data_IF_488031615558
#
_entry.id   IF_488031615558
#
_cell.length_a   1.000
_cell.length_b   1.000
_cell.length_c   1.000
_cell.angle_alpha   90.00
_cell.angle_beta   90.00
_cell.angle_gamma   90.00
#
_symmetry.space_group_name_H-M   'P 1'
#
loop_
_entity.id
_entity.type
_entity.pdbx_description
1 polymer ?
#
# COMPACT_ATOMS: atom_id res chain seq x y z
N UNK A 1 19.47 -10.51 1.17
CA UNK A 1 20.51 -11.48 0.75
C UNK A 1 19.98 -12.40 -0.47
N UNK A 2 18.98 -12.82 -0.30
CA UNK A 2 18.94 -14.18 -1.71
C UNK A 2 18.46 -13.40 -3.12
N UNK A 3 17.92 -12.44 -2.75
CA UNK A 3 17.52 -11.66 -4.18
C UNK A 3 19.07 -10.71 -4.62
N UNK A 4 19.63 -10.18 -3.93
CA UNK A 4 21.40 -9.35 -4.54
C UNK A 4 22.24 -10.62 -4.86
N UNK A 5 22.18 -11.96 -4.08
CA UNK A 5 22.98 -13.00 -4.84
C UNK A 5 22.15 -13.47 -6.85
N UNK A 6 20.93 -13.61 -6.30
CA UNK A 6 20.53 -13.68 -7.96
C UNK A 6 20.81 -12.90 -8.74
N UNK A 7 20.77 -11.54 -8.30
CA UNK A 7 21.60 -10.53 -9.30
C UNK A 7 22.32 -10.34 -9.81
N UNK A 8 23.24 -10.74 -8.56
CA UNK A 8 24.67 -10.95 -9.23
C UNK A 8 25.37 -12.47 -10.00
N UNK A 9 24.22 -13.75 -9.25
CA UNK A 9 25.08 -14.64 -10.45
C UNK A 9 24.14 -14.42 -11.62
N UNK A 10 23.02 -14.25 -11.64
CA UNK A 10 22.04 -13.84 -13.37
C UNK A 10 23.48 -12.96 -13.98
N UNK A 11 23.70 -11.82 -13.60
CA UNK A 11 24.57 -10.69 -14.32
C UNK A 11 25.62 -12.07 -14.83
N UNK A 12 26.32 -12.69 -13.86
CA UNK A 12 27.36 -13.41 -14.27
C UNK A 12 26.99 -14.43 -15.44
N UNK A 13 25.60 -15.32 -15.38
CA UNK A 13 25.10 -16.10 -16.24
C UNK A 13 25.19 -15.61 -17.52
N UNK A 14 24.64 -14.60 -17.76
CA UNK A 14 24.02 -13.59 -19.03
C UNK A 14 24.74 -13.41 -19.51
N UNK A 15 26.14 -12.53 -19.06
CA UNK A 15 27.42 -12.21 -19.42
C UNK A 15 28.21 -13.33 -20.27
N UNK A 16 28.24 -14.72 -19.35
CA UNK A 16 28.90 -15.72 -20.12
C UNK A 16 28.34 -16.27 -21.41
N UNK A 17 26.72 -16.25 -21.55
CA UNK A 17 26.08 -16.85 -22.47
C UNK A 17 25.70 -16.12 -23.50
N UNK A 18 25.68 -14.77 -23.38
CA UNK A 18 25.51 -13.97 -24.68
C UNK A 18 26.78 -12.81 -24.81
N UNK A 19 28.34 -13.48 -24.51
CA UNK A 19 28.92 -12.80 -24.51
C UNK A 19 29.60 -11.52 -24.14
N UNK A 20 28.53 -10.67 -22.89
CA UNK A 20 29.28 -9.29 -22.65
C UNK A 20 28.41 -8.92 -21.58
N UNK A 21 28.47 -7.84 -20.78
CA UNK A 21 27.40 -7.29 -19.70
C UNK A 21 25.95 -7.14 -20.24
N UNK A 22 25.14 -7.54 -19.42
CA UNK A 22 23.98 -6.40 -19.65
C UNK A 22 24.04 -4.90 -19.29
N UNK A 23 23.54 -4.30 -20.62
CA UNK A 23 23.04 -2.83 -20.64
C UNK A 23 22.26 -2.02 -19.20
N UNK A 24 21.80 -2.96 -19.32
CA UNK A 24 20.50 -1.97 -18.13
C UNK A 24 20.22 -3.63 -17.23
N UNK A 25 20.09 -3.39 -15.70
CA UNK A 25 19.07 -4.28 -14.85
C UNK A 25 18.06 -3.75 -14.57
N UNK A 26 16.92 -4.27 -14.32
CA UNK A 26 15.88 -4.20 -14.26
C UNK A 26 15.20 -4.72 -12.84
N UNK A 27 14.60 -4.23 -11.85
CA UNK A 27 13.88 -5.36 -10.70
C UNK A 27 12.02 -4.82 -10.75
N UNK A 28 11.47 -5.36 -10.52
CA UNK A 28 10.32 -5.07 -11.04
C UNK A 28 9.60 -5.88 -9.47
N UNK A 29 8.73 -5.73 -8.13
CA UNK A 29 7.93 -6.55 -7.33
C UNK A 29 6.87 -5.54 -6.67
N UNK A 30 6.21 -6.60 -6.03
CA UNK A 30 4.95 -5.48 -5.60
C UNK A 30 4.93 -6.48 -3.60
N UNK A 31 3.90 -5.97 -3.12
CA UNK A 31 4.23 -6.37 -1.65
C UNK A 31 5.62 -6.95 -1.21
N UNK A 32 5.87 -8.11 -0.36
CA UNK A 32 6.93 -8.36 -0.46
C UNK A 32 8.32 -7.95 -1.24
N UNK A 33 8.28 -8.39 -2.48
CA UNK A 33 9.00 -7.88 -3.74
C UNK A 33 8.70 -6.69 -3.78
N UNK A 34 7.98 -5.60 -2.99
CA UNK A 34 8.31 -4.41 -3.33
C UNK A 34 8.75 -3.94 -2.43
N UNK A 35 8.65 -4.24 -0.57
CA UNK A 35 9.83 -4.30 0.34
C UNK A 35 11.27 -4.83 -0.67
N UNK A 36 11.31 -5.77 -1.26
CA UNK A 36 12.77 -6.59 -1.88
C UNK A 36 13.36 -5.22 -2.78
N UNK A 37 12.45 -4.63 -3.41
CA UNK A 37 12.83 -4.10 -4.49
C UNK A 37 13.53 -2.69 -3.50
N UNK A 38 12.46 -2.01 -2.67
CA UNK A 38 13.21 -1.01 -1.91
C UNK A 38 14.64 -1.64 -0.88
N UNK A 39 14.78 -2.30 -0.71
CA UNK A 39 15.96 -3.24 -0.05
C UNK A 39 16.97 -3.02 -0.60
N UNK A 40 16.89 -3.46 -2.22
CA UNK A 40 17.69 -3.25 -3.17
C UNK A 40 18.49 -1.79 -3.16
N UNK A 41 17.69 -1.07 -3.46
CA UNK A 41 17.35 0.79 -4.05
C UNK A 41 18.53 0.87 -2.20
N UNK A 42 18.41 0.32 -1.69
CA UNK A 42 18.91 0.62 0.17
C UNK A 42 20.03 0.31 0.22
N UNK A 43 20.35 -1.12 0.30
CA UNK A 43 21.38 -1.88 0.61
C UNK A 43 22.27 -2.19 -0.74
N UNK A 44 22.11 -2.45 -2.03
CA UNK A 44 22.88 -3.22 -3.00
C UNK A 44 22.73 -2.27 -4.20
N UNK A 45 22.75 -0.93 -3.98
CA UNK A 45 22.54 0.17 -5.26
C UNK A 45 22.74 0.07 -6.45
N UNK A 46 23.91 -0.92 -6.46
CA UNK A 46 24.41 -1.39 -7.76
C UNK A 46 23.63 -2.84 -8.39
N UNK A 47 22.82 -3.03 -7.51
CA UNK A 47 22.24 -4.16 -8.68
C UNK A 47 20.96 -3.68 -9.53
N UNK A 48 20.74 -3.01 -9.68
CA UNK A 48 19.47 -2.53 -10.64
C UNK A 48 19.52 -0.94 -10.55
N UNK A 49 19.42 -0.55 -11.96
CA UNK A 49 19.43 0.51 -12.70
C UNK A 49 18.16 1.36 -12.73
N UNK A 50 16.70 0.70 -12.98
CA UNK A 50 15.41 0.75 -12.38
C UNK A 50 14.81 -0.15 -11.73
N UNK A 51 14.31 0.08 -10.44
CA UNK A 51 13.45 -0.39 -9.73
C UNK A 51 12.14 0.03 -9.77
N UNK A 52 10.96 -0.87 -9.41
CA UNK A 52 10.08 -0.59 -9.29
C UNK A 52 9.23 -1.37 -8.13
N UNK A 53 8.89 -0.55 -7.04
CA UNK A 53 8.03 -1.11 -5.75
C UNK A 53 6.99 -0.43 -5.89
N UNK A 54 5.96 -1.72 -5.66
CA UNK A 54 4.48 -1.90 -5.53
C UNK A 54 4.33 -1.87 -4.63
N UNK A 55 2.95 -1.74 -4.12
CA UNK A 55 2.49 -2.03 -2.36
C UNK A 55 3.50 -2.44 -1.26
N UNK A 56 4.61 -1.81 -1.15
CA UNK A 56 5.44 -2.76 -0.46
C UNK A 56 5.72 -2.37 0.91
N UNK A 57 5.53 -3.88 1.20
CA UNK A 57 5.83 -4.22 3.22
C UNK A 57 7.11 -3.24 3.73
N UNK A 58 7.46 -2.17 2.82
CA UNK A 58 9.39 -1.47 3.54
C UNK A 58 9.56 -1.94 5.38
N UNK A 59 8.47 -1.69 5.98
CA UNK A 59 8.53 -1.54 7.23
C UNK A 59 7.94 -3.17 7.70
N UNK A 60 8.74 -4.14 7.61
CA UNK A 60 8.07 -5.70 7.91
C UNK A 60 7.27 -5.24 9.42
N UNK A 61 8.77 -5.25 9.82
CA UNK A 61 8.50 -5.45 11.60
C UNK A 61 7.35 -4.66 12.64
N UNK A 62 7.16 -3.57 12.18
CA UNK A 62 5.81 -2.98 11.92
C UNK A 62 4.74 -3.07 11.41
N UNK A 63 4.67 -3.81 10.02
CA UNK A 63 3.68 -3.98 9.35
C UNK A 63 3.08 -5.12 10.33
N UNK A 64 3.75 -6.07 10.74
CA UNK A 64 3.32 -7.35 11.85
C UNK A 64 2.27 -7.37 12.73
N UNK A 65 3.06 -5.75 13.61
CA UNK A 65 2.69 -5.35 14.74
C UNK A 65 1.60 -4.46 14.47
N UNK A 66 1.61 -3.67 13.29
CA UNK A 66 0.25 -2.32 13.10
C UNK A 66 -0.35 -3.05 12.55
N UNK A 67 -0.51 -4.14 11.95
CA UNK A 67 -1.47 -4.70 10.99
C UNK A 67 -1.95 -5.40 11.13
N UNK A 68 -1.18 -6.65 10.54
CA UNK A 68 -1.46 -8.30 10.79
C UNK A 68 -1.91 -8.61 12.16
N UNK A 69 -1.22 -8.25 12.99
CA UNK A 69 -1.69 -8.29 14.70
C UNK A 69 -2.69 -7.92 14.80
N UNK A 70 -2.12 -6.85 14.55
CA UNK A 70 -3.85 -5.89 15.02
C UNK A 70 -5.53 -5.43 14.52
N UNK A 71 -5.18 -6.34 13.15
CA UNK A 71 -6.53 -6.82 12.94
C UNK A 71 -6.79 -8.02 13.73
N UNK A 72 -6.06 -8.73 13.37
CA UNK A 72 -7.13 -10.39 13.90
C UNK A 72 -6.90 -10.00 15.37
N UNK A 73 -5.98 -9.11 16.34
CA UNK A 73 -6.54 -9.03 17.80
C UNK A 73 -7.54 -7.84 17.48
N UNK A 74 -7.69 -7.18 16.98
CA UNK A 74 -9.43 -6.10 17.00
C UNK A 74 -10.57 -7.22 16.77
N UNK A 75 -10.04 -8.16 15.94
CA UNK A 75 -11.74 -8.32 15.25
C UNK A 75 -11.70 -9.95 16.12
N UNK A 76 -10.77 -10.22 16.50
CA UNK A 76 -11.18 -12.25 17.39
C UNK A 76 -10.33 -12.34 18.64
N UNK A 77 -10.57 -10.94 18.98
CA UNK A 77 -10.38 -11.29 20.71
C UNK A 77 -11.73 -10.89 21.51
N UNK A 78 -12.58 -10.53 20.69
CA UNK A 78 -13.64 -10.62 21.49
C UNK A 78 -15.17 -10.71 20.21
N UNK A 79 -15.82 -12.22 20.18
CA UNK A 79 -16.41 -12.04 19.46
C UNK A 79 -17.74 -11.45 18.96
N UNK A 80 -17.83 -10.33 19.81
CA UNK A 80 -18.78 -8.74 19.23
C UNK A 80 -18.13 -8.14 18.82
N UNK A 81 -16.92 -7.88 18.52
CA UNK A 81 -16.03 -6.98 17.64
C UNK A 81 -16.20 -7.45 16.00
N UNK A 82 -16.44 -8.81 16.00
CA UNK A 82 -16.26 -9.43 14.45
C UNK A 82 -17.34 -9.16 13.25
N UNK A 83 -16.95 -8.57 12.16
CA UNK A 83 -17.97 -8.14 11.67
C UNK A 83 -18.12 -9.23 10.45
N UNK A 84 -19.51 -9.23 9.98
CA UNK A 84 -20.01 -10.09 9.01
C UNK A 84 -19.74 -9.93 7.20
N UNK A 85 -19.12 -10.75 6.35
CA UNK A 85 -19.13 -10.12 5.60
C UNK A 85 -20.33 -9.19 5.03
N UNK A 86 -21.57 -9.00 4.98
CA UNK A 86 -22.35 -8.15 4.99
C UNK A 86 -22.56 -6.92 5.41
N UNK A 87 -22.06 -6.84 6.81
CA UNK A 87 -21.42 -5.93 7.50
C UNK A 87 -20.32 -4.95 6.96
N UNK A 88 -19.63 -5.78 6.65
CA UNK A 88 -18.28 -4.82 5.81
C UNK A 88 -18.80 -4.23 4.28
N UNK A 89 -19.60 -4.86 3.93
CA UNK A 89 -20.30 -4.29 2.36
C UNK A 89 -21.24 -3.03 3.12
N UNK A 90 -22.18 -3.06 4.05
CA UNK A 90 -22.89 -1.77 4.21
C UNK A 90 -21.87 -1.08 4.82
N UNK A 91 -20.53 -1.30 5.67
CA UNK A 91 -19.73 0.21 5.62
C UNK A 91 -19.06 0.57 4.73
N UNK A 92 -18.62 -0.76 3.17
CA UNK A 92 -17.66 0.41 2.07
C UNK A 92 -19.33 1.00 1.42
N UNK A 93 -20.28 0.59 1.22
CA UNK A 93 -21.66 1.17 0.53
C UNK A 93 -21.61 2.78 1.22
N UNK A 94 -21.50 2.83 2.51
CA UNK A 94 -21.96 4.16 3.15
C UNK A 94 -20.39 5.38 3.42
N UNK A 95 -19.49 4.47 3.09
CA UNK A 95 -18.25 5.08 2.92
C UNK A 95 -18.25 5.80 1.61
N UNK A 96 -18.32 5.20 0.29
CA UNK A 96 -18.46 5.74 -0.72
C UNK A 96 -19.61 6.35 -1.16
N UNK A 97 -20.77 6.62 -0.19
CA UNK A 97 -21.73 7.17 -0.16
C UNK A 97 -21.58 8.53 0.04
N UNK A 98 -20.53 8.82 1.34
CA UNK A 98 -20.33 9.99 2.06
C UNK A 98 -18.82 10.58 1.63
N UNK A 99 -18.22 9.86 0.38
CA UNK A 99 -16.99 10.34 0.16
C UNK A 99 -16.79 10.13 -1.24
N UNK A 100 -17.09 9.53 -2.09
CA UNK A 100 -16.93 9.75 -3.73
C UNK A 100 -16.57 11.00 -4.26
N UNK A 101 -17.84 11.15 -4.18
CA UNK A 101 -18.03 12.73 -4.76
C UNK A 101 -16.89 14.04 -4.60
N UNK A 102 -16.24 13.76 -3.29
CA UNK A 102 -14.96 14.69 -2.85
C UNK A 102 -13.95 14.73 -3.77
N UNK A 103 -13.69 14.27 -4.86
CA UNK A 103 -12.84 14.60 -6.23
C UNK A 103 -13.87 15.30 -7.09
N UNK A 104 -14.98 15.35 -6.88
CA UNK A 104 -15.99 15.84 -8.03
C UNK A 104 -16.53 14.75 -9.00
N UNK A 105 -16.20 13.63 -8.75
CA UNK A 105 -16.78 12.57 -9.70
C UNK A 105 -17.30 11.92 -8.73
N UNK A 106 -18.59 10.92 -9.35
CA UNK A 106 -19.00 9.86 -8.65
C UNK A 106 -19.25 8.58 -9.53
N UNK A 107 -18.19 7.55 -8.99
CA UNK A 107 -17.85 6.45 -9.93
C UNK A 107 -17.45 5.52 -9.31
N UNK A 108 -17.57 5.64 -7.68
CA UNK A 108 -17.68 4.07 -6.57
C UNK A 108 -15.94 3.95 -6.12
N UNK A 109 -14.93 5.09 -6.25
CA UNK A 109 -14.05 4.86 -6.32
C UNK A 109 -13.30 6.36 -5.20
N UNK A 110 -12.38 6.14 -4.44
CA UNK A 110 -11.98 7.56 -3.63
C UNK A 110 -10.93 7.95 -4.74
N UNK A 111 -10.64 9.24 -5.54
CA UNK A 111 -9.64 9.28 -5.53
C UNK A 111 -8.49 9.62 -4.63
N UNK A 112 -8.44 10.24 -3.22
CA UNK A 112 -7.80 10.19 -1.82
C UNK A 112 -8.80 10.06 -0.82
N UNK A 113 -8.26 8.89 -0.38
CA UNK A 113 -9.10 8.51 0.95
C UNK A 113 -8.97 9.26 2.30
N UNK A 114 -7.73 10.09 2.01
CA UNK A 114 -7.47 10.88 3.06
C UNK A 114 -8.15 12.11 3.37
N UNK A 115 -8.65 12.32 2.33
CA UNK A 115 -10.33 13.36 2.50
C UNK A 115 -11.57 13.00 3.01
N UNK A 116 -11.30 11.39 2.88
CA UNK A 116 -12.86 10.55 3.71
C UNK A 116 -12.53 10.93 5.47
N UNK A 117 -13.66 11.79 5.61
CA UNK A 117 -13.83 12.03 6.85
C UNK A 117 -14.90 10.96 8.19
N UNK A 118 -15.47 9.97 7.06
CA UNK A 118 -16.78 9.36 7.42
C UNK A 118 -16.23 8.45 8.61
N UNK A 119 -17.70 8.49 9.99
CA UNK A 119 -17.24 7.37 10.84
C UNK A 119 -18.77 6.74 11.03
N UNK A 120 -18.10 5.23 11.36
CA UNK A 120 -19.27 4.36 11.49
C UNK A 120 -20.44 4.55 12.34
N UNK A 121 -20.26 5.41 13.64
CA UNK A 121 -21.09 5.74 14.43
C UNK A 121 -22.66 5.74 13.90
N UNK A 122 -23.06 6.43 12.79
CA UNK A 122 -23.57 6.55 11.80
C UNK A 122 -24.51 5.12 11.19
N UNK A 123 -23.92 4.35 11.48
CA UNK A 123 -24.14 2.90 11.18
C UNK A 123 -24.56 1.81 12.35
N UNK A 124 -24.42 2.69 13.48
CA UNK A 124 -24.92 2.00 14.90
C UNK A 124 -25.99 1.41 14.77
N UNK A 125 -26.51 0.44 15.34
CA UNK A 125 -27.99 -0.52 15.42
C UNK A 125 -28.57 0.56 17.46
N UNK A 126 -30.08 0.74 16.11
CA UNK A 126 -30.85 1.55 17.31
C UNK A 126 -31.64 1.11 18.26
N UNK A 127 -31.55 -1.07 18.07
CA UNK A 127 -32.25 -2.05 18.31
C UNK A 127 -31.22 -3.60 18.36
N UNK A 128 -31.88 -4.48 18.29
CA UNK A 128 -30.76 -5.55 17.72
C UNK A 128 -30.20 -5.81 16.67
N UNK A 129 -29.34 -5.97 16.88
CA UNK A 129 -28.29 -6.43 16.31
C UNK A 129 -28.83 -7.66 14.70
N UNK A 130 -28.06 -6.60 13.74
CA UNK A 130 -28.45 -7.15 12.54
C UNK A 130 -27.85 -7.08 11.52
N UNK A 131 -27.67 -7.69 10.10
CA UNK A 131 -26.97 -7.09 8.55
C UNK A 131 -27.11 -6.11 8.39
N UNK A 132 -28.14 -5.24 8.59
CA UNK A 132 -28.23 -3.83 8.22
C UNK A 132 -27.88 -2.64 8.80
N UNK A 133 -27.08 -3.04 9.93
CA UNK A 133 -26.33 -2.09 11.18
C UNK A 133 -24.82 -2.55 12.17
N UNK A 134 -24.19 -1.92 12.73
CA UNK A 134 -23.17 -2.26 13.30
C UNK A 134 -23.30 -2.65 15.07
N UNK A 135 -23.11 -2.72 15.79
CA UNK A 135 -23.11 -2.93 17.03
C UNK A 135 -22.10 -2.41 17.58
N UNK A 136 -22.20 -1.59 18.64
CA UNK A 136 -21.35 -0.55 19.46
C UNK A 136 -19.27 -1.14 19.60
N UNK A 137 -19.74 -2.78 19.68
CA UNK A 137 -18.25 -3.20 19.72
C UNK A 137 -17.85 -3.25 18.01
N UNK A 138 -18.46 -3.29 17.20
CA UNK A 138 -18.10 -3.34 15.85
C UNK A 138 -17.83 -2.17 15.45
N UNK A 139 -18.75 -0.62 15.47
CA UNK A 139 -18.16 0.29 15.21
C UNK A 139 -17.03 0.72 15.71
N UNK A 140 -16.69 0.45 17.09
CA UNK A 140 -15.50 0.24 17.71
C UNK A 140 -14.09 -0.25 16.82
N UNK A 141 -14.69 -1.47 16.37
CA UNK A 141 -13.45 -2.31 16.05
C UNK A 141 -13.21 -1.67 14.20
N UNK A 142 -14.04 -1.13 13.61
CA UNK A 142 -13.77 -0.33 12.45
C UNK A 142 -12.72 0.85 12.84
N UNK A 143 -13.76 1.68 13.47
CA UNK A 143 -12.93 2.88 14.01
C UNK A 143 -10.98 2.60 14.53
N UNK A 144 -10.82 1.18 15.16
CA UNK A 144 -9.77 0.68 15.31
C UNK A 144 -8.69 0.27 14.29
N UNK A 145 -9.48 -0.32 13.26
CA UNK A 145 -8.85 -0.57 12.17
C UNK A 145 -8.51 0.52 11.04
N UNK A 146 -9.07 1.60 10.70
CA UNK A 146 -9.01 2.89 10.18
C UNK A 146 -7.58 3.59 10.97
N UNK A 147 -7.89 3.28 12.23
CA UNK A 147 -7.05 3.95 13.03
C UNK A 147 -5.54 3.68 13.03
N UNK A 148 -5.12 2.28 13.34
CA UNK A 148 -4.58 1.80 13.65
C UNK A 148 -3.82 1.85 15.27
N UNK A 149 -2.60 0.98 15.80
CA UNK A 149 -2.60 1.03 16.89
C UNK A 149 -2.26 2.34 17.77
N UNK A 150 -2.27 3.00 18.82
CA UNK A 150 -1.59 3.80 19.56
C UNK A 150 -0.49 3.38 20.06
N UNK A 151 0.47 3.40 19.94
CA UNK A 151 1.49 3.42 21.00
C UNK A 151 2.15 4.33 20.50
N UNK A 152 2.97 4.67 22.26
CA UNK A 152 3.78 5.59 22.86
C UNK A 152 5.54 5.48 22.00
N UNK A 153 5.52 4.22 21.45
CA UNK A 153 6.96 3.84 21.01
C UNK A 153 6.88 4.38 19.65
N UNK A 154 5.68 3.67 19.43
CA UNK A 154 6.26 4.04 17.55
C UNK A 154 4.51 4.97 17.07
N UNK A 155 4.15 6.20 18.17
CA UNK A 155 3.29 6.89 17.57
C UNK A 155 3.69 7.42 16.28
N UNK A 156 2.83 7.40 14.78
CA UNK A 156 3.30 7.79 13.69
C UNK A 156 4.16 6.80 12.88
N UNK A 157 3.86 5.45 13.11
CA UNK A 157 4.60 4.59 12.67
C UNK A 157 3.62 3.26 11.79
N UNK A 158 2.82 3.26 13.37
CA UNK A 158 1.21 2.76 12.55
C UNK A 158 -0.27 3.41 11.82
N UNK A 159 0.08 2.99 10.47
CA UNK A 159 -0.92 3.56 10.01
C UNK A 159 -1.93 2.78 10.18
N UNK A 160 -3.31 2.78 10.38
CA UNK A 160 -4.17 2.38 10.23
C UNK A 160 -4.67 2.26 8.39
N UNK A 161 -5.53 1.01 8.16
CA UNK A 161 -6.30 0.90 6.62
C UNK A 161 -6.90 2.16 6.40
N UNK A 162 -6.81 2.47 4.99
CA UNK A 162 -7.81 3.15 4.20
C UNK A 162 -9.22 3.11 3.90
N UNK A 163 -10.05 4.29 3.60
CA UNK A 163 -11.63 3.90 3.42
C UNK A 163 -11.96 3.74 1.66
N UNK A 164 -12.32 3.01 1.40
CA UNK A 164 -13.56 3.11 0.49
C UNK A 164 -12.96 1.26 -0.20
N UNK A 165 -12.33 0.61 0.85
CA UNK A 165 -11.98 -0.96 0.20
C UNK A 165 -12.56 -2.24 1.03
N UNK A 166 -13.57 -1.56 1.53
CA UNK A 166 -14.30 -2.53 2.40
C UNK A 166 -15.37 -3.27 2.01
N UNK A 167 -16.06 -2.79 1.03
CA UNK A 167 -17.05 -3.59 0.11
C UNK A 167 -16.52 -4.74 -0.32
N UNK A 168 -15.70 -4.29 -1.20
CA UNK A 168 -14.71 -5.41 -2.04
C UNK A 168 -13.68 -6.03 -1.47
N UNK A 169 -12.97 -5.43 -1.02
CA UNK A 169 -11.71 -6.05 -0.77
C UNK A 169 -11.66 -6.32 0.56
N UNK A 170 -12.03 -6.35 1.67
CA UNK A 170 -12.25 -6.76 3.42
C UNK A 170 -12.55 -8.08 3.21
N UNK A 171 -13.26 -8.94 2.22
CA UNK A 171 -13.74 -10.42 2.83
C UNK A 171 -12.16 -11.06 2.58
N UNK A 172 -11.96 -11.91 3.27
CA UNK A 172 -10.29 -12.52 3.51
C UNK A 172 -9.84 -11.66 4.08
N UNK A 173 -9.35 -11.11 3.92
CA UNK A 173 -8.44 -10.22 4.20
C UNK A 173 -8.61 -9.33 5.85
N UNK A 174 -9.78 -8.71 5.89
CA UNK A 174 -9.84 -8.36 7.27
C UNK A 174 -11.21 -9.18 8.05
N UNK A 175 -12.11 -9.25 7.02
CA UNK A 175 -13.58 -9.85 7.66
C UNK A 175 -13.09 -11.66 7.26
N UNK A 176 -13.17 -12.54 8.10
CA UNK A 176 -13.62 -13.66 7.70
C UNK A 176 -14.36 -14.25 9.11
N UNK A 177 -15.26 -15.65 8.76
CA UNK A 177 -15.85 -15.94 10.16
C UNK A 177 -14.88 -16.54 10.77
N UNK A 178 -13.69 -17.30 10.47
CA UNK A 178 -12.70 -17.68 11.67
C UNK A 178 -11.70 -16.86 11.69
N UNK A 179 -10.49 -16.86 12.71
CA UNK A 179 -9.13 -16.43 12.12
C UNK A 179 -8.60 -17.14 11.47
N UNK A 180 -8.31 -18.24 11.23
CA UNK A 180 -7.95 -18.96 10.18
C UNK A 180 -7.98 -18.93 9.09
N UNK A 181 -8.95 -18.29 8.61
CA UNK A 181 -9.40 -18.25 7.57
C UNK A 181 -9.29 -16.54 7.01
N UNK A 182 -8.60 -16.20 8.26
CA UNK A 182 -8.34 -14.53 7.98
C UNK A 182 -6.89 -14.39 7.40
N UNK A 183 -6.68 -13.84 6.22
CA UNK A 183 -5.20 -13.69 5.52
C UNK A 183 -4.20 -13.13 6.59
N UNK A 184 -4.97 -11.95 7.33
CA UNK A 184 -3.52 -11.45 7.97
C UNK A 184 -3.49 -12.45 9.29
N UNK A 185 -4.02 -13.05 9.90
CA UNK A 185 -3.59 -14.18 10.55
C UNK A 185 -2.74 -15.05 9.70
N UNK A 186 -3.19 -15.74 8.56
CA UNK A 186 -2.16 -17.01 8.04
C UNK A 186 -0.81 -16.34 7.79
N UNK A 187 -0.44 -14.66 7.82
CA UNK A 187 0.66 -14.48 7.35
C UNK A 187 1.20 -13.88 8.82
N UNK A 188 0.33 -12.88 9.81
CA UNK A 188 1.26 -12.50 10.99
C UNK A 188 1.66 -13.48 12.14
N UNK A 189 0.45 -14.20 12.27
CA UNK A 189 0.82 -14.90 13.17
C UNK A 189 1.84 -15.87 13.43
N UNK A 190 2.35 -16.65 12.25
CA UNK A 190 3.55 -17.56 12.20
C UNK A 190 4.82 -16.43 12.87
N UNK A 191 4.80 -15.25 11.97
CA UNK A 191 6.08 -14.33 12.36
C UNK A 191 5.98 -14.13 14.27
N UNK A 192 4.59 -13.97 14.63
CA UNK A 192 4.82 -13.94 15.85
C UNK A 192 5.39 -15.27 17.09
N UNK A 193 4.70 -16.53 16.50
CA UNK A 193 4.65 -18.03 17.13
C UNK A 193 6.34 -18.50 16.58
N UNK A 194 7.03 -18.79 15.78
CA UNK A 194 8.26 -18.97 15.56
C UNK A 194 9.38 -18.14 15.69
N UNK A 195 9.34 -16.96 15.19
CA UNK A 195 10.55 -15.96 15.06
C UNK A 195 10.71 -15.05 16.52
N UNK A 196 9.46 -14.43 17.44
CA UNK A 196 8.91 -13.66 18.33
C UNK A 196 9.49 -14.11 19.42
N UNK A 197 8.63 -15.43 19.52
CA UNK A 197 7.99 -15.90 21.07
C UNK A 197 9.03 -17.36 20.63
N UNK A 198 9.15 -18.46 19.65
CA UNK A 198 9.66 -19.51 19.45
C UNK A 198 8.48 -20.71 20.03
N UNK A 199 7.12 -20.02 20.06
CA UNK A 199 6.13 -20.62 20.71
C UNK A 199 5.32 -21.13 20.09
N UNK A 200 4.90 -22.34 19.47
CA UNK A 200 3.68 -22.83 18.13
C UNK A 200 2.71 -22.55 18.40
N UNK A 201 2.29 -22.76 20.17
CA UNK A 201 1.54 -22.96 20.81
C UNK A 201 1.05 -21.35 21.54
N UNK A 202 1.54 -19.99 20.60
CA UNK A 202 1.50 -18.80 21.69
C UNK A 202 -0.01 -18.38 20.98
N UNK A 203 -0.59 -17.84 22.12
CA UNK A 203 -2.28 -17.15 22.21
C UNK A 203 -1.41 -15.21 21.49
N UNK A 204 -2.51 -14.98 20.39
CA UNK A 204 -2.28 -13.67 20.09
C UNK A 204 -3.04 -12.39 20.87
N UNK A 205 -4.00 -13.15 21.66
CA UNK A 205 -4.75 -12.44 22.83
C UNK A 205 -3.80 -11.86 23.64
N UNK A 206 -2.54 -12.90 24.14
CA UNK A 206 -1.86 -12.40 24.97
C UNK A 206 -0.66 -11.08 24.79
N UNK A 207 -0.77 -10.58 23.69
CA UNK A 207 0.37 -10.22 23.15
C UNK A 207 0.59 -8.55 23.99
N UNK A 208 1.48 -8.10 24.17
CA UNK A 208 1.72 -6.67 24.62
C UNK A 208 2.32 -5.70 24.06
N UNK A 209 1.87 -4.61 23.51
CA UNK A 209 1.74 -3.50 22.58
C UNK A 209 2.17 -2.71 23.42
N UNK A 210 3.20 -2.93 24.50
CA UNK A 210 3.80 -1.89 25.52
C UNK A 210 5.37 -1.66 25.44
N UNK A 211 5.47 -3.34 25.63
CA UNK A 211 6.73 -3.45 24.99
C UNK A 211 7.57 -4.44 24.55
N UNK A 212 6.46 -5.45 23.69
CA UNK A 212 7.40 -6.50 22.65
C UNK A 212 7.62 -5.67 21.52
N UNK A 213 6.74 -4.51 20.86
CA UNK A 213 7.34 -3.86 19.83
C UNK A 213 8.62 -3.59 19.78
N UNK A 214 9.61 -2.87 20.89
CA UNK A 214 10.78 -2.39 20.91
C UNK A 214 11.55 -3.54 21.11
N UNK A 215 11.16 -4.81 21.67
CA UNK A 215 11.96 -6.01 21.33
C UNK A 215 12.26 -6.60 20.13
N UNK A 216 11.03 -7.12 19.37
CA UNK A 216 11.23 -7.06 17.81
C UNK A 216 11.81 -6.32 17.10
N UNK A 217 11.85 -4.80 17.01
CA UNK A 217 12.99 -3.86 15.90
C UNK A 217 13.95 -3.82 16.47
N UNK A 218 14.60 -4.16 18.48
CA UNK A 218 16.27 -4.85 17.94
C UNK A 218 16.38 -5.69 17.85
N UNK A 219 15.68 -6.69 17.60
CA UNK A 219 16.09 -7.99 16.60
C UNK A 219 15.75 -8.35 15.43
N UNK A 220 14.77 -7.79 14.78
CA UNK A 220 14.84 -8.07 13.59
C UNK A 220 14.89 -6.69 12.43
N UNK A 221 14.23 -5.59 13.14
CA UNK A 221 14.35 -4.44 11.90
C UNK A 221 15.86 -3.97 10.68
N UNK A 222 16.97 -4.25 11.79
CA UNK A 222 17.90 -4.58 11.10
C UNK A 222 18.23 -5.62 9.81
N UNK A 223 17.21 -6.19 9.76
CA UNK A 223 17.88 -7.46 9.13
C UNK A 223 16.18 -7.21 7.65
N UNK A 224 14.99 -7.32 8.47
CA UNK A 224 13.44 -6.86 7.67
C UNK A 224 13.03 -5.57 7.05
N UNK A 225 13.82 -4.58 7.65
CA UNK A 225 12.92 -3.61 7.50
C UNK A 225 13.65 -2.60 6.28
N UNK A 226 13.02 -2.01 5.28
CA UNK A 226 13.65 -1.26 4.47
C UNK A 226 13.47 0.26 4.53
N UNK A 227 14.03 0.92 5.43
CA UNK A 227 13.57 2.11 5.80
C UNK A 227 14.41 3.58 5.64
N UNK A 228 15.35 2.96 5.41
CA UNK A 228 16.19 4.34 5.14
C UNK A 228 15.68 5.22 4.20
N UNK A 229 15.91 6.27 4.30
CA UNK A 229 15.21 7.71 3.36
C UNK A 229 16.88 7.80 2.45
N UNK A 230 17.70 7.42 2.82
CA UNK A 230 18.77 7.91 2.07
C UNK A 230 19.19 7.24 0.70
N UNK A 231 18.43 7.56 -0.32
CA UNK A 231 18.69 6.64 -1.79
C UNK A 231 19.55 7.84 -2.64
N UNK A 232 20.82 8.92 -2.01
CA UNK A 232 21.26 8.97 -3.09
C UNK A 232 22.47 8.04 -3.42
N UNK A 233 23.35 6.89 -2.96
CA UNK A 233 23.91 6.51 -3.26
C UNK A 233 23.26 5.71 -4.81
N UNK A 234 21.55 5.11 -4.68
CA UNK A 234 21.34 4.72 -5.87
C UNK A 234 21.21 5.62 -6.82
N UNK A 235 21.09 6.72 -6.64
CA UNK A 235 20.68 8.27 -7.58
C UNK A 235 22.22 8.12 -8.19
N UNK A 236 23.51 8.52 -7.07
CA UNK A 236 24.56 8.76 -7.73
C UNK A 236 24.87 8.46 -9.13
N UNK A 237 24.70 6.52 -9.33
CA UNK A 237 25.06 5.85 -10.47
C UNK A 237 23.60 6.08 -11.24
N UNK A 238 23.03 6.64 -10.96
CA UNK A 238 22.01 7.09 -12.50
C UNK A 238 20.52 6.47 -11.79
N UNK A 239 20.19 5.74 -10.71
CA UNK A 239 19.20 4.84 -10.45
C UNK A 239 17.80 5.47 -10.78
N UNK A 240 16.84 4.80 -11.62
CA UNK A 240 15.47 5.34 -11.42
C UNK A 240 14.45 4.32 -10.36
N UNK A 241 13.77 4.54 -9.40
CA UNK A 241 12.73 4.43 -8.76
C UNK A 241 11.32 5.26 -9.00
N UNK A 242 10.43 3.95 -9.41
CA UNK A 242 8.92 4.03 -9.49
C UNK A 242 8.73 3.02 -8.97
N UNK A 243 7.70 4.03 -7.93
CA UNK A 243 6.81 3.46 -6.46
C UNK A 243 5.29 3.43 -7.07
N UNK A 244 4.41 2.48 -6.82
CA UNK A 244 2.97 2.38 -6.68
C UNK A 244 2.60 1.88 -5.55
N UNK A 245 1.43 2.50 -5.06
CA UNK A 245 0.69 2.20 -4.10
C UNK A 245 -0.91 2.17 -4.22
N UNK A 246 -1.51 1.04 -4.07
CA UNK A 246 -2.96 0.90 -4.18
C UNK A 246 -3.83 1.61 -2.83
N UNK A 247 -4.61 2.31 -3.30
CA UNK A 247 -4.83 3.45 -2.22
C UNK A 247 -6.42 2.41 -1.17
N UNK A 248 -6.78 1.22 -1.94
CA UNK A 248 -7.40 0.42 -1.25
C UNK A 248 -6.91 -0.69 -0.58
N UNK A 249 -5.71 -0.78 -0.64
CA UNK A 249 -4.93 -1.96 -0.33
C UNK A 249 -5.73 -2.55 1.43
N UNK A 250 -5.64 -3.45 1.71
CA UNK A 250 -6.53 -4.17 2.49
C UNK A 250 -5.03 -4.60 2.89
N UNK A 251 -3.75 -4.76 2.82
CA UNK A 251 -2.63 -5.88 3.44
C UNK A 251 -2.13 -4.43 3.89
N UNK A 252 -1.26 -3.76 3.44
CA UNK A 252 -0.23 -3.19 3.82
C UNK A 252 -0.73 -1.73 3.48
N UNK A 253 -1.31 -0.56 4.36
CA UNK A 253 -1.84 0.46 4.57
C UNK A 253 -0.69 1.40 3.40
N UNK A 254 -1.53 1.87 2.81
CA UNK A 254 -1.07 3.44 1.86
C UNK A 254 -0.64 4.30 2.03
N UNK A 255 -0.91 4.94 3.14
CA UNK A 255 -0.44 6.02 3.77
C UNK A 255 1.34 5.80 4.24
N UNK A 256 1.88 4.28 4.52
CA UNK A 256 3.27 4.58 4.98
C UNK A 256 3.89 4.40 3.54
N UNK A 257 3.49 4.30 2.64
CA UNK A 257 4.23 4.61 1.14
C UNK A 257 4.41 5.71 1.06
N UNK A 258 3.33 6.98 1.35
CA UNK A 258 3.14 8.47 1.25
C UNK A 258 4.51 8.81 2.71
N UNK A 259 4.54 8.31 3.78
CA UNK A 259 5.34 8.30 4.54
C UNK A 259 7.10 8.12 4.41
N UNK A 260 7.14 6.87 3.40
CA UNK A 260 8.69 6.85 3.07
C UNK A 260 8.76 7.77 1.95
N UNK A 261 8.14 8.12 1.15
CA UNK A 261 8.39 9.06 0.11
C UNK A 261 8.65 10.36 0.74
N UNK A 262 8.12 10.95 1.61
CA UNK A 262 8.08 12.06 2.37
C UNK A 262 9.26 11.88 3.08
N UNK A 263 9.89 10.58 3.96
CA UNK A 263 10.97 10.79 4.08
C UNK A 263 12.53 11.07 3.04
N UNK A 264 12.12 10.18 2.03
CA UNK A 264 13.43 10.25 1.05
C UNK A 264 13.18 11.47 0.70
N UNK A 265 11.95 12.46 0.08
CA UNK A 265 12.13 13.68 -0.44
C UNK A 265 13.18 14.55 0.90
N UNK A 266 12.39 14.56 2.27
CA UNK A 266 13.07 15.53 3.26
C UNK A 266 14.80 15.37 2.85
N UNK A 267 15.25 13.29 3.10
CA UNK A 267 16.60 13.48 3.20
C UNK A 267 17.36 14.14 2.04
N UNK A 268 15.98 14.09 1.08
CA UNK A 268 17.11 14.30 -0.33
C UNK A 268 17.28 16.27 -0.71
N UNK A 269 16.05 16.64 -0.14
CA UNK A 269 16.14 17.75 0.14
C UNK A 269 17.41 18.59 0.65
N UNK A 270 17.93 18.14 2.11
CA UNK A 270 18.67 18.41 3.12
C UNK A 270 20.00 18.38 2.42
N UNK A 271 19.81 17.54 1.14
CA UNK A 271 21.33 17.25 0.38
C UNK A 271 21.44 18.41 -1.01
N UNK A 272 19.98 18.99 -1.02
CA UNK A 272 19.93 19.88 -2.47
C UNK A 272 19.72 19.24 -3.60
N UNK A 273 19.00 17.79 -3.26
CA UNK A 273 18.38 17.03 -4.32
C UNK A 273 17.02 17.11 -4.73
N UNK A 274 16.24 17.92 -5.65
CA UNK A 274 14.88 16.74 -6.19
C UNK A 274 14.86 15.75 -6.27
N UNK A 275 14.15 15.17 -4.89
CA UNK A 275 13.34 13.41 -5.06
C UNK A 275 12.86 13.26 -6.42
N UNK A 276 12.33 14.08 -7.08
CA UNK A 276 11.48 13.60 -8.26
C UNK A 276 11.91 13.68 -9.37
N UNK A 277 13.60 14.17 -9.79
CA UNK A 277 14.67 13.43 -10.42
C UNK A 277 15.19 11.72 -10.90
N UNK A 278 14.49 11.20 -9.58
CA UNK A 278 14.97 9.65 -9.64
C UNK A 278 13.98 8.63 -8.68
N UNK A 279 13.47 9.64 -8.27
CA UNK A 279 12.08 8.73 -7.17
C UNK A 279 10.59 9.15 -7.35
N UNK A 280 9.32 8.52 -7.93
CA UNK A 280 8.61 8.98 -8.37
C UNK A 280 7.44 8.08 -7.48
N UNK A 281 6.77 8.27 -6.74
CA UNK A 281 5.32 7.65 -6.19
C UNK A 281 4.12 7.86 -6.94
N UNK A 282 3.51 7.01 -7.47
CA UNK A 282 1.69 6.77 -7.55
C UNK A 282 1.09 6.20 -6.84
N UNK A 283 0.01 7.03 -6.13
CA UNK A 283 -1.18 6.46 -5.41
C UNK A 283 -2.06 5.92 -6.06
N UNK A 284 -2.60 4.59 -6.57
CA UNK A 284 -3.50 3.91 -7.23
C UNK A 284 -4.92 4.33 -6.68
N UNK A 285 -5.77 5.41 -6.88
CA UNK A 285 -7.19 4.98 -6.35
C UNK A 285 -8.03 3.83 -6.58
N UNK A 286 -8.63 3.31 -5.36
CA UNK A 286 -9.21 2.10 -5.71
C UNK A 286 -9.08 0.75 -6.02
N UNK A 287 -7.24 0.98 -6.34
CA UNK A 287 -6.27 -0.47 -6.60
C UNK A 287 -6.54 -1.22 -5.08
N UNK A 288 -6.74 -2.63 -5.02
CA UNK A 288 -6.34 -3.15 -3.81
C UNK A 288 -4.81 -3.44 -3.78
N UNK A 289 -4.31 -4.70 -2.70
CA UNK A 289 -2.83 -5.06 -2.93
C UNK A 289 -2.77 -6.23 -4.45
N UNK A 290 -1.53 -5.27 -5.02
CA UNK A 290 -0.63 -5.39 -5.99
C UNK A 290 -2.04 -5.48 -7.73
N UNK A 291 -3.22 -5.20 -7.19
CA UNK A 291 -4.35 -5.13 -8.03
C UNK A 291 -5.51 -5.17 -7.82
N UNK A 292 -6.51 -5.49 -8.44
CA UNK A 292 -7.63 -5.55 -8.18
C UNK A 292 -8.29 -4.59 -7.80
N UNK A 293 -10.26 -4.21 -6.97
CA UNK A 293 -10.17 -3.90 -6.54
C UNK A 293 -11.06 -2.73 -7.43
N UNK A 294 -11.92 -1.72 -6.72
CA UNK A 294 -12.74 -0.58 -7.96
C UNK A 294 -12.18 -0.07 -8.78
N UNK A 295 -11.37 0.33 -8.50
CA UNK A 295 -10.37 1.22 -9.80
C UNK A 295 -9.84 0.95 -10.36
N UNK A 296 -9.00 1.78 -11.46
CA UNK A 296 -8.38 1.37 -13.01
C UNK A 296 -7.04 0.86 -12.20
N UNK A 297 -6.63 -0.56 -12.24
CA UNK A 297 -5.26 -1.48 -11.64
C UNK A 297 -4.86 -1.86 -13.05
N UNK A 298 -4.92 -1.82 -13.86
CA UNK A 298 -3.61 -2.23 -14.99
C UNK A 298 -3.15 -1.48 -15.66
N UNK A 299 -1.66 -1.04 -15.62
CA UNK A 299 -0.92 -0.31 -15.83
C UNK A 299 0.10 -0.55 -16.16
N UNK A 300 1.31 -0.25 -16.97
CA UNK A 300 2.22 -0.70 -17.32
C UNK A 300 3.65 0.26 -17.09
N UNK A 301 4.24 0.18 -15.79
CA UNK A 301 5.11 0.66 -15.17
C UNK A 301 6.50 0.56 -15.53
N UNK A 302 6.93 -0.95 -16.58
CA UNK A 302 8.41 -0.70 -17.05
C UNK A 302 8.62 -0.36 -18.13
N UNK A 303 7.45 -0.15 -19.16
CA UNK A 303 7.97 0.81 -20.30
C UNK A 303 7.84 2.30 -19.73
N UNK A 304 7.18 2.69 -18.89
CA UNK A 304 8.10 3.76 -18.18
C UNK A 304 9.54 4.04 -17.40
N UNK A 305 9.47 2.83 -16.74
CA UNK A 305 10.98 2.90 -16.12
C UNK A 305 12.09 2.55 -17.25
N UNK A 306 11.44 1.86 -17.87
CA UNK A 306 12.44 1.77 -19.35
C UNK A 306 12.73 3.07 -20.22
N UNK A 307 11.70 3.78 -20.69
CA UNK A 307 11.81 5.36 -20.84
C UNK A 307 12.63 5.88 -19.99
N UNK A 308 12.60 6.18 -18.74
CA UNK A 308 13.48 7.01 -17.81
C UNK A 308 14.55 6.63 -17.42
N UNK A 309 15.25 5.65 -17.80
CA UNK A 309 16.41 4.64 -17.45
C UNK A 309 17.25 4.72 -18.54
N UNK A 310 16.98 4.74 -19.95
CA UNK A 310 17.19 4.43 -20.90
C UNK A 310 17.47 6.17 -22.24
N UNK A 311 16.09 6.56 -21.67
CA UNK A 311 16.12 7.88 -22.39
C UNK A 311 15.90 9.35 -21.97
N UNK A 312 16.08 9.53 -20.29
CA UNK A 312 15.69 10.03 -19.20
C UNK A 312 14.90 10.61 -19.36
N UNK A 313 13.33 10.22 -19.79
CA UNK A 313 12.19 10.70 -20.14
C UNK A 313 11.20 10.19 -18.65
N UNK A 314 11.22 11.10 -17.42
CA UNK A 314 10.40 10.29 -16.35
C UNK A 314 9.07 10.67 -16.88
N UNK A 315 8.19 9.58 -16.29
CA UNK A 315 7.30 9.58 -16.09
C UNK A 315 5.85 10.80 -15.38
N UNK A 316 5.73 11.76 -16.14
CA UNK A 316 4.39 12.21 -15.38
C UNK A 316 3.19 12.12 -15.26
N UNK A 317 2.71 11.08 -15.93
CA UNK A 317 1.43 10.73 -15.81
C UNK A 317 1.45 9.25 -16.31
N UNK A 318 0.90 7.84 -15.43
CA UNK A 318 0.76 6.29 -16.07
C UNK A 318 -0.91 6.61 -16.89
N UNK A 319 -0.62 5.85 -17.58
CA UNK A 319 -2.14 5.22 -18.17
C UNK A 319 -2.83 4.07 -17.21
N UNK A 320 -3.84 4.55 -16.25
CA UNK A 320 -4.01 2.98 -15.80
C UNK A 320 -5.47 2.73 -16.41
N UNK A 321 -6.17 1.53 -16.36
CA UNK A 321 -7.23 0.81 -16.97
C UNK A 321 -8.02 0.10 -15.90
N UNK A 322 -8.96 0.38 -16.14
CA UNK A 322 -10.21 -1.04 -15.27
C UNK A 322 -10.79 -1.62 -16.70
N UNK A 323 -10.46 -2.96 -16.53
CA UNK A 323 -11.08 -3.47 -17.22
C UNK A 323 -12.29 -4.59 -16.54
N UNK A 324 -13.09 -4.88 -17.44
CA UNK A 324 -14.31 -6.00 -17.05
C UNK A 324 -13.30 -7.37 -16.38
N UNK A 325 -14.10 -7.71 -15.28
CA UNK A 325 -13.23 -8.83 -14.33
C UNK A 325 -12.22 -8.38 -13.92
N UNK A 326 -11.08 -7.17 -13.92
CA UNK A 326 -9.75 -7.38 -14.13
C UNK A 326 -8.91 -7.99 -15.23
N UNK A 327 -9.75 -8.44 -16.08
CA UNK A 327 -8.94 -8.73 -17.52
C UNK A 327 -8.47 -8.25 -18.50
N UNK A 328 -7.57 -7.80 -19.06
CA UNK A 328 -7.08 -7.24 -19.88
C UNK A 328 -7.51 -7.51 -21.42
N UNK A 329 -8.31 -8.63 -21.62
CA UNK A 329 -8.58 -8.85 -22.99
C UNK A 329 -10.21 -8.76 -22.85
N UNK A 330 -10.78 -8.40 -22.26
CA UNK A 330 -12.24 -7.43 -22.25
C UNK A 330 -11.91 -6.37 -22.10
N UNK A 331 -13.63 -5.83 -22.29
CA UNK A 331 -13.64 -4.20 -22.50
C UNK A 331 -13.26 -3.24 -21.55
N UNK A 332 -12.96 -2.07 -21.74
CA UNK A 332 -12.23 -1.18 -21.17
C UNK A 332 -13.17 -0.84 -20.67
N UNK A 333 -13.67 -0.56 -18.83
CA UNK A 333 -14.85 -0.04 -18.88
C UNK A 333 -14.68 2.03 -18.26
N UNK A 334 -13.16 1.94 -17.68
CA UNK A 334 -12.14 3.64 -16.96
C UNK A 334 -11.04 3.60 -17.84
N UNK A 335 -10.26 4.48 -18.22
CA UNK A 335 -9.56 4.90 -17.88
C UNK A 335 -9.06 5.83 -16.83
N UNK A 336 -8.04 6.20 -16.26
CA UNK A 336 -7.40 6.69 -15.09
C UNK A 336 -5.80 7.47 -15.37
N UNK A 337 -5.64 8.62 -15.42
CA UNK A 337 -4.47 8.63 -15.15
C UNK A 337 -3.58 9.04 -13.92
N UNK A 338 -2.68 8.28 -13.38
CA UNK A 338 -2.15 8.50 -12.09
C UNK A 338 -0.93 9.11 -12.33
N UNK A 339 -0.85 9.91 -11.26
CA UNK A 339 -0.18 11.33 -11.38
C UNK A 339 1.21 11.23 -9.97
N UNK A 340 1.85 11.61 -10.52
CA UNK A 340 3.26 11.39 -9.38
C UNK A 340 3.22 12.62 -8.59
N UNK A 341 2.72 11.86 -6.77
CA UNK A 341 2.96 12.59 -5.52
C UNK A 341 3.49 14.05 -5.42
N UNK A 342 3.13 14.67 -4.94
CA UNK A 342 1.69 14.93 -4.13
C UNK A 342 0.84 15.23 -5.25
N UNK A 343 0.70 15.19 -6.72
CA UNK A 343 -0.02 15.24 -7.61
C UNK A 343 -1.35 14.51 -7.69
N UNK A 344 -2.71 14.67 -7.75
CA UNK A 344 -3.56 13.98 -7.84
C UNK A 344 -4.22 13.69 -9.41
N UNK A 345 -5.20 13.09 -9.70
CA UNK A 345 -6.16 13.23 -10.63
C UNK A 345 -7.24 14.21 -10.37
N UNK A 346 -7.12 15.55 -11.13
CA UNK A 346 -8.64 16.40 -10.92
C UNK A 346 -9.26 16.25 -12.02
N UNK A 347 -10.58 15.76 -12.18
CA UNK A 347 -11.56 16.12 -13.35
C UNK A 347 -11.65 17.12 -13.68
N UNK A 348 -12.05 17.59 -15.45
CA UNK A 348 -11.88 19.17 -15.54
C UNK A 348 -13.05 19.34 -15.64
N UNK A 349 -14.29 18.61 -15.31
CA UNK A 349 -15.50 19.40 -15.07
C UNK A 349 -16.15 18.84 -16.52
N UNK A 350 -15.89 18.16 -17.85
CA UNK A 350 -16.49 18.31 -18.97
C UNK A 350 -15.88 16.75 -19.49
N UNK A 351 -17.09 16.27 -20.52
CA UNK A 351 -16.24 14.89 -20.84
C UNK A 351 -16.78 13.74 -19.96
N UNK A 352 -16.47 12.42 -20.20
CA UNK A 352 -16.53 11.23 -19.56
C UNK A 352 -15.42 11.20 -18.31
N UNK A 353 -15.96 11.22 -16.89
CA UNK A 353 -15.37 11.02 -15.88
C UNK A 353 -14.72 9.31 -16.23
N UNK A 354 -15.34 8.33 -17.04
CA UNK A 354 -13.93 7.13 -17.59
C UNK A 354 -13.35 7.75 -19.02
N UNK A 355 -12.71 8.40 -18.70
CA UNK A 355 -11.76 8.46 -19.83
C UNK A 355 -10.94 9.67 -19.25
N UNK A 356 -9.34 8.85 -19.21
CA UNK A 356 -8.21 9.84 -18.68
C UNK A 356 -7.82 11.09 -19.04
N UNK A 357 -8.54 11.57 -20.41
CA UNK A 357 -8.48 12.67 -20.86
C UNK A 357 -8.62 13.68 -20.81
N UNK A 358 -9.63 13.37 -19.98
CA UNK A 358 -10.49 14.38 -19.36
C UNK A 358 -10.27 15.10 -17.44
N UNK A 359 -9.22 14.44 -17.41
CA UNK A 359 -8.07 14.76 -15.82
C UNK A 359 -6.99 15.37 -16.24
N UNK A 360 -6.68 15.75 -15.43
CA UNK A 360 -5.12 16.76 -14.83
C UNK A 360 -4.50 16.52 -13.83
N UNK A 361 -2.90 16.14 -14.08
CA UNK A 361 -2.59 16.31 -12.65
C UNK A 361 -2.21 17.46 -12.10
N UNK A 362 -3.04 17.89 -11.30
CA UNK A 362 -2.44 18.74 -10.40
C UNK A 362 -2.17 18.53 -8.57
N UNK A 363 -1.33 19.24 -7.97
CA UNK A 363 -1.15 19.57 -7.06
C UNK A 363 -2.36 19.83 -6.05
N UNK A 364 -2.57 18.96 -5.14
CA UNK A 364 -3.78 19.47 -4.30
C UNK A 364 -4.17 20.88 -3.85
N UNK A 365 -4.96 21.88 -4.08
CA UNK A 365 -5.17 23.05 -3.49
C UNK A 365 -5.45 22.42 -2.19
N UNK A 366 -4.53 22.91 -0.96
CA UNK A 366 -5.06 22.69 0.55
C UNK A 366 -6.98 23.40 0.55
N UNK A 367 -7.60 22.77 0.91
CA UNK A 367 -8.83 23.22 1.98
C UNK A 367 -8.25 24.40 2.87
N UNK A 368 -8.65 25.58 2.54
CA UNK A 368 -8.57 26.47 3.59
C UNK A 368 -9.03 26.76 5.15
N UNK A 369 -8.19 25.69 6.21
CA UNK A 369 -8.65 25.66 7.39
C UNK A 369 -10.27 26.03 7.92
#
# INVERSE_FOLDING_TARGET
RAVHLTAASGKALASAYYGGPARYAYFEGCSQGGQEALMEAQRYPTDYDGIISGDPDYNQTHHEVGVHLWVVSTLYSDARSQLSAAQAQLVGTAVNQACDKLDGVEDGVLEDPRRCHFDPGVLQCRGANNKNCLTHPQVTAVRKLWKGPATAIHFGYYTGLERGGEATLWRGWIVADTPEENVHAQLGLPFFKYFVFGNPNWDFRTFNYQAAPREIDNRFASVLDAVDPDLLPFKGRGGKLIHYHGFSDPDVPPRASIWYYERVARSSHRQHVDPGSFYRLFMVPGMGHCGGGPGANSFDMMTALEHWVEHGVAPERILATKYLDDDPKKASLRTHPLCPYPKVARYSGHGSPDDARNFVCEVESSASE
#
